data_IF_255421792160
#
_entry.id   IF_255421792160
#
_cell.length_a   1.000
_cell.length_b   1.000
_cell.length_c   1.000
_cell.angle_alpha   90.00
_cell.angle_beta   90.00
_cell.angle_gamma   90.00
#
_symmetry.space_group_name_H-M   'P 1'
#
loop_
_entity.id
_entity.type
_entity.pdbx_description
1 polymer ?
#
# COMPACT_ATOMS: atom_id res chain seq x y z
N UNK A 1 23.16 15.07 -34.38
CA UNK A 1 22.68 15.98 -32.98
C UNK A 1 21.47 14.92 -32.19
N UNK A 2 20.78 14.76 -33.23
CA UNK A 2 19.49 14.13 -32.47
C UNK A 2 19.78 13.05 -32.32
N UNK A 3 20.54 12.19 -32.88
CA UNK A 3 21.02 10.81 -31.93
C UNK A 3 21.50 10.61 -30.41
N UNK A 4 22.51 11.49 -30.31
CA UNK A 4 22.76 11.80 -29.11
C UNK A 4 21.69 12.20 -27.86
N UNK A 5 20.19 12.99 -28.21
CA UNK A 5 19.60 13.01 -27.74
C UNK A 5 18.60 11.54 -27.27
N UNK A 6 18.45 10.73 -28.66
CA UNK A 6 17.67 10.21 -28.04
C UNK A 6 18.47 8.65 -27.33
N UNK A 7 20.02 8.56 -27.29
CA UNK A 7 20.87 7.89 -26.87
C UNK A 7 20.98 8.32 -25.10
N UNK A 8 21.04 9.31 -24.70
CA UNK A 8 20.36 10.00 -23.34
C UNK A 8 19.20 9.77 -22.97
N UNK A 9 18.27 9.70 -23.50
CA UNK A 9 16.85 9.44 -23.63
C UNK A 9 16.48 7.68 -23.17
N UNK A 10 17.35 7.02 -23.59
CA UNK A 10 17.92 5.55 -23.77
C UNK A 10 18.10 5.46 -22.19
N UNK A 11 19.07 6.12 -22.17
CA UNK A 11 20.09 6.01 -20.71
C UNK A 11 19.06 6.56 -19.54
N UNK A 12 18.16 7.27 -19.92
CA UNK A 12 17.14 7.61 -18.46
C UNK A 12 16.24 6.64 -18.48
N UNK A 13 16.09 5.64 -19.69
CA UNK A 13 14.65 4.80 -19.58
C UNK A 13 15.14 3.87 -19.01
N UNK A 14 16.55 3.23 -19.06
CA UNK A 14 17.49 2.21 -18.48
C UNK A 14 16.88 2.60 -17.13
N UNK A 15 17.44 3.68 -16.75
CA UNK A 15 17.47 4.34 -15.15
C UNK A 15 16.22 4.10 -14.06
N UNK A 16 15.09 4.63 -15.45
CA UNK A 16 13.74 4.26 -14.75
C UNK A 16 13.29 3.09 -14.56
N UNK A 17 13.91 2.30 -15.44
CA UNK A 17 13.15 0.77 -15.30
C UNK A 17 14.14 -0.09 -13.89
N UNK A 18 14.86 0.68 -14.06
CA UNK A 18 15.56 0.12 -12.54
C UNK A 18 14.26 0.04 -11.21
N UNK A 19 13.60 1.74 -11.44
CA UNK A 19 12.77 1.38 -10.45
C UNK A 19 11.12 1.83 -10.75
N UNK A 20 11.20 0.81 -11.78
CA UNK A 20 9.96 0.47 -12.40
C UNK A 20 9.74 -1.30 -11.43
N UNK A 21 10.96 -1.83 -10.99
CA UNK A 21 10.56 -3.12 -10.09
C UNK A 21 10.50 -2.75 -8.94
N UNK A 22 9.57 -1.62 -8.12
CA UNK A 22 8.95 -0.81 -7.52
C UNK A 22 7.83 -1.82 -7.42
N UNK A 23 7.15 -2.17 -6.37
CA UNK A 23 5.69 -2.72 -6.43
C UNK A 23 4.84 -1.25 -6.64
N UNK A 24 3.76 -1.74 -7.52
CA UNK A 24 2.84 -0.81 -7.68
C UNK A 24 1.83 -1.63 -7.41
N UNK A 25 0.61 -0.69 -6.67
CA UNK A 25 -0.35 -1.10 -6.07
C UNK A 25 -0.82 0.24 -5.69
N UNK A 26 -2.59 0.14 -5.30
CA UNK A 26 -3.69 0.86 -5.32
C UNK A 26 -4.44 0.47 -3.96
N UNK A 27 -4.65 1.54 -3.15
CA UNK A 27 -5.46 1.01 -1.67
C UNK A 27 -6.77 1.90 -1.53
N UNK A 28 -7.94 0.92 -1.34
CA UNK A 28 -9.24 1.54 -1.31
C UNK A 28 -9.49 1.26 0.24
N UNK A 29 -10.24 2.36 0.41
CA UNK A 29 -10.79 2.26 2.41
C UNK A 29 -12.41 2.34 1.82
N UNK A 30 -13.20 1.09 2.60
CA UNK A 30 -14.71 1.22 2.46
C UNK A 30 -15.26 1.26 3.89
N UNK A 31 -16.09 2.14 3.95
CA UNK A 31 -16.54 2.70 5.47
C UNK A 31 -17.68 1.74 5.59
N UNK A 32 -18.00 1.17 6.96
CA UNK A 32 -19.18 0.69 7.64
C UNK A 32 -19.27 1.40 8.77
N UNK A 33 -20.41 1.67 8.72
CA UNK A 33 -21.06 1.73 10.20
C UNK A 33 -21.68 1.01 10.73
N UNK A 34 -21.18 0.96 12.11
CA UNK A 34 -21.68 -0.14 13.23
C UNK A 34 -22.10 0.77 13.96
N UNK A 35 -23.18 -0.20 14.98
CA UNK A 35 -23.36 -0.03 16.57
C UNK A 35 -22.35 0.73 17.37
N UNK A 36 -21.41 0.30 17.28
CA UNK A 36 -19.79 0.82 17.77
C UNK A 36 -19.21 1.26 17.95
N UNK A 37 -19.89 2.34 16.30
CA UNK A 37 -19.00 3.38 15.79
C UNK A 37 -18.40 3.07 14.18
N UNK A 38 -17.21 3.68 13.68
CA UNK A 38 -17.20 3.84 12.29
C UNK A 38 -15.97 2.61 12.21
N UNK A 39 -16.26 1.94 11.05
CA UNK A 39 -14.65 1.11 10.67
C UNK A 39 -14.78 1.54 9.34
N UNK A 40 -13.30 0.61 8.64
CA UNK A 40 -13.12 0.46 7.72
C UNK A 40 -12.80 -0.96 7.35
N UNK A 41 -13.40 -0.92 5.78
CA UNK A 41 -12.16 -2.10 4.94
C UNK A 41 -10.71 -1.48 4.25
N UNK A 42 -9.79 -1.59 4.11
CA UNK A 42 -8.85 -1.19 3.85
C UNK A 42 -8.11 -2.40 2.91
N UNK A 43 -8.47 -2.21 1.30
CA UNK A 43 -8.04 -3.23 0.61
C UNK A 43 -6.91 -2.42 -0.24
N UNK A 44 -5.97 -3.62 -0.23
CA UNK A 44 -4.54 -3.29 -1.18
C UNK A 44 -4.45 -4.37 -2.29
N UNK A 45 -4.65 -3.71 -3.60
CA UNK A 45 -4.22 -4.52 -4.51
C UNK A 45 -3.02 -4.30 -5.40
N UNK A 46 -2.18 -4.83 -5.29
CA UNK A 46 -0.92 -5.31 -6.26
C UNK A 46 -1.12 -5.16 -7.73
N UNK A 47 -0.63 -3.82 -8.19
CA UNK A 47 -0.41 -4.01 -9.87
C UNK A 47 0.69 -4.94 -10.52
N UNK A 48 1.51 -4.98 -10.13
CA UNK A 48 3.21 -5.33 -10.08
C UNK A 48 3.93 -5.38 -9.24
N UNK A 49 4.86 -6.23 -9.24
CA UNK A 49 5.82 -6.62 -8.63
C UNK A 49 5.98 -8.18 -8.00
N UNK A 50 6.92 -8.70 -7.59
CA UNK A 50 6.91 -10.25 -7.30
C UNK A 50 6.19 -10.99 -6.41
N UNK A 51 5.41 -12.19 -6.58
CA UNK A 51 4.51 -12.67 -5.93
C UNK A 51 5.30 -13.61 -4.62
N UNK A 52 4.09 -13.16 -3.75
CA UNK A 52 4.52 -13.77 -2.50
C UNK A 52 4.45 -12.37 -1.66
N UNK A 53 3.30 -11.52 -1.59
CA UNK A 53 3.68 -10.84 -0.93
C UNK A 53 2.85 -10.82 0.64
N UNK A 54 3.49 -9.69 1.71
CA UNK A 54 3.19 -9.76 3.23
C UNK A 54 2.58 -8.35 2.83
N UNK A 55 1.41 -8.23 3.64
CA UNK A 55 0.73 -7.15 4.07
C UNK A 55 0.94 -6.83 5.21
N UNK A 56 1.19 -5.73 5.67
CA UNK A 56 1.25 -5.09 7.40
C UNK A 56 0.56 -3.93 7.03
N UNK A 57 -0.21 -3.49 8.18
CA UNK A 57 -1.20 -2.21 8.82
C UNK A 57 -0.53 -2.50 10.10
N UNK A 58 0.10 -0.91 9.73
CA UNK A 58 0.92 -0.37 10.98
C UNK A 58 0.40 0.96 11.85
N UNK A 59 0.96 1.47 12.82
CA UNK A 59 0.52 2.59 13.28
C UNK A 59 1.21 3.58 12.55
N UNK A 60 0.93 4.59 13.08
CA UNK A 60 1.59 5.77 11.68
C UNK A 60 2.56 6.73 11.91
N UNK A 61 3.78 5.56 12.04
CA UNK A 61 5.42 6.05 12.28
C UNK A 61 5.79 5.06 11.43
N UNK A 62 6.63 5.04 10.31
CA UNK A 62 7.15 4.12 9.75
C UNK A 62 8.25 3.69 10.08
N UNK A 63 9.00 4.74 11.09
CA UNK A 63 10.11 4.34 11.90
C UNK A 63 10.04 3.68 13.15
N UNK A 64 9.06 3.67 13.84
CA UNK A 64 8.72 3.26 14.80
C UNK A 64 7.18 2.38 15.34
N UNK A 65 6.43 2.39 14.19
CA UNK A 65 5.44 1.96 13.95
C UNK A 65 5.14 0.19 14.43
N UNK A 66 4.05 0.61 15.20
CA UNK A 66 4.03 -1.40 16.05
C UNK A 66 2.85 -1.81 14.84
N UNK A 67 3.37 -3.29 14.48
CA UNK A 67 2.41 -3.93 13.27
C UNK A 67 1.24 -4.69 14.17
N UNK A 68 -0.20 -4.05 13.54
CA UNK A 68 -1.45 -3.88 13.82
C UNK A 68 -1.62 -5.30 13.68
N UNK A 69 -1.77 -5.54 11.83
CA UNK A 69 -2.72 -6.18 11.25
C UNK A 69 -1.17 -7.18 10.10
N UNK A 70 -1.01 -8.34 9.77
CA UNK A 70 0.15 -9.07 9.56
C UNK A 70 -0.82 -10.42 8.36
N UNK A 71 -0.36 -10.07 7.20
CA UNK A 71 -1.18 -11.21 6.29
C UNK A 71 -0.03 -12.41 6.40
N UNK A 72 -0.53 -13.31 6.12
CA UNK A 72 0.60 -14.41 5.75
C UNK A 72 1.33 -14.19 4.66
N UNK A 73 2.53 -14.34 4.40
CA UNK A 73 4.01 -14.33 3.66
C UNK A 73 3.35 -14.79 2.28
N UNK A 74 2.53 -15.68 1.63
CA UNK A 74 2.10 -15.98 0.53
C UNK A 74 0.42 -15.27 0.16
N UNK A 75 0.16 -14.24 0.65
CA UNK A 75 -0.90 -13.78 0.29
C UNK A 75 -1.31 -13.17 -1.27
N UNK A 76 -1.85 -13.43 -1.70
CA UNK A 76 -2.11 -13.19 -3.00
C UNK A 76 -1.91 -11.41 -3.04
N UNK A 77 -2.51 -10.84 -4.42
CA UNK A 77 -2.01 -10.00 -4.77
C UNK A 77 -2.99 -8.56 -4.21
N UNK A 78 -4.20 -8.98 -3.57
CA UNK A 78 -5.07 -8.41 -3.07
C UNK A 78 -5.25 -8.97 -1.79
N UNK A 79 -5.03 -8.08 -0.50
CA UNK A 79 -5.57 -8.16 1.07
C UNK A 79 -6.48 -7.16 1.03
N UNK A 80 -7.13 -7.72 1.98
CA UNK A 80 -8.04 -6.57 2.91
C UNK A 80 -8.15 -6.72 4.70
N UNK A 81 -7.58 -5.32 4.81
CA UNK A 81 -7.93 -5.68 6.39
C UNK A 81 -9.01 -4.67 6.78
N UNK A 82 -9.43 -6.11 7.56
CA UNK A 82 -10.96 -5.53 7.91
C UNK A 82 -11.19 -5.13 9.44
N UNK A 83 -12.33 -4.28 9.75
CA UNK A 83 -12.76 -3.80 10.57
C UNK A 83 -11.46 -2.70 11.58
N UNK A 84 -11.28 -1.69 10.38
CA UNK A 84 -9.78 -1.02 10.94
C UNK A 84 -10.77 0.13 11.64
N UNK A 85 -10.83 0.53 12.70
CA UNK A 85 -11.00 1.94 13.65
C UNK A 85 -10.49 2.87 12.93
N UNK A 86 -10.96 4.59 13.07
CA UNK A 86 -10.44 5.75 13.00
C UNK A 86 -9.27 5.42 13.53
N UNK A 87 -8.34 6.33 12.18
CA UNK A 87 -7.06 6.64 13.00
C UNK A 87 -5.97 6.76 11.69
N UNK A 88 -4.95 7.00 12.12
CA UNK A 88 -3.85 7.07 11.07
C UNK A 88 -3.04 6.09 10.94
N UNK A 89 -2.81 5.16 9.65
CA UNK A 89 -2.01 4.04 9.27
C UNK A 89 -0.85 3.83 8.83
N UNK A 90 0.49 2.84 8.70
CA UNK A 90 0.81 3.02 7.47
C UNK A 90 0.96 1.52 7.44
N UNK A 91 0.32 1.59 5.65
CA UNK A 91 0.25 0.27 4.84
C UNK A 91 1.72 -0.18 4.18
N UNK A 92 1.89 -1.12 4.92
CA UNK A 92 3.50 -1.86 4.21
C UNK A 92 3.47 -2.65 3.52
N UNK A 93 4.37 -3.15 2.15
CA UNK A 93 3.97 -4.25 1.56
C UNK A 93 5.42 -4.62 1.08
N UNK A 94 5.32 -5.88 1.43
CA UNK A 94 7.00 -6.20 0.66
C UNK A 94 6.92 -7.47 0.29
N UNK A 95 7.42 -7.81 -1.02
CA UNK A 95 7.41 -8.62 -2.14
C UNK A 95 8.25 -9.89 -1.43
N UNK A 96 8.43 -10.69 -2.36
CA UNK A 96 8.76 -12.19 -2.45
C UNK A 96 10.30 -11.59 -1.97
N UNK A 97 10.88 -10.95 -2.46
CA UNK A 97 12.49 -10.43 -2.29
C UNK A 97 12.72 -9.95 -1.07
N UNK A 98 11.87 -9.27 -0.34
CA UNK A 98 11.50 -8.17 0.52
C UNK A 98 11.84 -7.04 0.06
N UNK A 99 11.50 -6.53 -1.01
CA UNK A 99 11.62 -5.47 -1.07
C UNK A 99 10.11 -4.64 -1.34
N UNK A 100 9.93 -3.29 -0.40
CA UNK A 100 9.10 -2.85 0.57
C UNK A 100 8.67 -1.61 -0.27
N UNK A 101 7.00 -1.66 -0.05
CA UNK A 101 6.27 -0.11 -0.49
C UNK A 101 5.39 0.03 0.44
N UNK A 102 4.89 1.05 0.63
CA UNK A 102 4.20 1.58 1.40
C UNK A 102 3.49 3.25 1.37
N UNK A 103 2.51 3.35 2.08
CA UNK A 103 2.44 4.51 2.15
C UNK A 103 1.11 4.69 3.59
N UNK A 104 1.34 6.48 4.02
CA UNK A 104 0.04 6.20 4.86
C UNK A 104 -1.56 6.32 4.58
N UNK A 105 -2.16 6.00 5.39
CA UNK A 105 -3.53 5.88 5.01
C UNK A 105 -4.23 6.56 6.44
N UNK A 106 -5.47 7.53 5.99
CA UNK A 106 -5.95 7.66 7.04
C UNK A 106 -7.53 7.12 7.13
N UNK A 107 -8.29 6.41 8.27
CA UNK A 107 -9.41 5.67 8.47
C UNK A 107 -10.55 7.03 8.85
N UNK A 108 -11.03 8.26 8.37
CA UNK A 108 -12.10 9.50 9.42
C UNK A 108 -12.84 8.53 10.00
N UNK A 109 -13.45 8.71 11.17
CA UNK A 109 -14.16 8.80 11.37
C UNK A 109 -15.80 9.80 10.94
N UNK A 110 -16.55 8.83 10.88
CA UNK A 110 -17.71 8.58 9.20
C UNK A 110 -18.38 9.86 10.31
N UNK A 111 -18.45 10.70 10.48
CA UNK A 111 -19.24 12.34 10.77
C UNK A 111 -20.41 12.23 9.92
N UNK A 112 -20.48 11.26 8.56
CA UNK A 112 -21.58 11.83 7.36
C UNK A 112 -22.56 10.64 8.15
N UNK A 113 -22.14 9.50 8.92
CA UNK A 113 -22.93 8.18 9.38
C UNK A 113 -23.71 8.92 9.95
N UNK A 114 -23.75 9.55 10.52
CA UNK A 114 -24.90 10.58 10.88
C UNK A 114 -25.97 11.39 9.95
N UNK A 115 -25.56 11.54 8.71
CA UNK A 115 -26.16 11.94 7.37
C UNK A 115 -26.92 10.83 6.94
#
# INVERSE_FOLDING_TARGET
MKRFAVLLLSALILSASLFAQVIQYEVKVKYKNTPSGTTADITVMVKKGDPGFTYYLMTNDPMKGDIIMKSDPAAGKTYVFKGVKPGKYFIRIEDNMGLPAGRTVEVKENENGKN
#
